data_IF_879349336262
#
_entry.id   IF_879349336262
#
_cell.length_a   1.000
_cell.length_b   1.000
_cell.length_c   1.000
_cell.angle_alpha   90.00
_cell.angle_beta   90.00
_cell.angle_gamma   90.00
#
_symmetry.space_group_name_H-M   'P 1'
#
loop_
_entity.id
_entity.type
_entity.pdbx_description
1 polymer ?
#
# COMPACT_ATOMS: atom_id res chain seq x y z
N UNK A 1 46.08 22.87 4.41
CA UNK A 1 45.49 22.23 5.63
C UNK A 1 44.37 22.64 5.12
N UNK A 2 43.37 23.58 5.27
CA UNK A 2 42.07 24.37 5.44
C UNK A 2 41.46 23.86 4.41
N UNK A 3 42.00 23.65 3.44
CA UNK A 3 40.94 22.91 2.00
C UNK A 3 40.81 21.36 2.02
N UNK A 4 41.81 21.05 2.04
CA UNK A 4 41.68 19.23 2.64
C UNK A 4 40.37 19.32 3.77
N UNK A 5 40.75 20.07 5.12
CA UNK A 5 39.74 19.63 5.69
C UNK A 5 38.57 20.33 5.60
N UNK A 6 37.97 21.22 4.74
CA UNK A 6 36.85 21.38 3.57
C UNK A 6 36.40 20.23 2.86
N UNK A 7 37.20 19.60 2.05
CA UNK A 7 36.65 18.60 1.30
C UNK A 7 35.89 17.58 2.12
N UNK A 8 37.55 17.07 3.11
CA UNK A 8 36.49 16.12 4.44
C UNK A 8 35.22 16.41 4.83
N UNK A 9 35.11 17.47 5.10
CA UNK A 9 33.74 17.76 5.39
C UNK A 9 33.11 17.50 4.54
N UNK A 10 32.33 17.68 3.32
CA UNK A 10 32.12 17.48 2.47
C UNK A 10 31.81 15.97 1.92
N UNK A 11 33.01 14.97 1.60
CA UNK A 11 32.60 14.03 1.68
C UNK A 11 32.04 13.08 2.85
N UNK A 12 32.28 13.68 4.38
CA UNK A 12 31.34 12.74 5.57
C UNK A 12 30.07 13.16 5.51
N UNK A 13 30.08 14.78 5.10
CA UNK A 13 28.13 14.76 4.63
C UNK A 13 27.57 14.15 3.65
N UNK A 14 28.15 14.02 2.50
CA UNK A 14 27.76 13.03 0.94
C UNK A 14 27.55 11.53 1.76
N UNK A 15 28.63 11.17 2.72
CA UNK A 15 28.03 9.73 3.26
C UNK A 15 27.19 9.35 3.98
N UNK A 16 26.98 10.32 5.00
CA UNK A 16 25.88 10.50 5.70
C UNK A 16 24.41 11.02 4.69
N UNK A 17 24.30 10.84 4.18
CA UNK A 17 22.82 10.40 3.50
C UNK A 17 22.58 9.61 2.33
N UNK A 18 24.10 8.78 2.31
CA UNK A 18 23.37 7.27 2.02
C UNK A 18 22.93 6.26 2.89
N UNK A 19 22.66 6.38 3.81
CA UNK A 19 22.15 5.81 5.25
C UNK A 19 20.37 5.74 4.58
N UNK A 20 19.75 4.91 3.82
CA UNK A 20 18.49 4.92 3.90
C UNK A 20 18.11 4.89 2.37
N UNK A 21 18.39 4.88 1.61
CA UNK A 21 18.36 4.02 -0.14
C UNK A 21 18.43 2.61 0.18
N UNK A 22 17.41 1.82 1.10
CA UNK A 22 17.12 0.67 1.06
C UNK A 22 16.51 0.53 -0.46
N UNK A 23 17.32 -0.24 -1.18
CA UNK A 23 16.98 -0.63 -2.45
C UNK A 23 15.75 -1.32 -2.89
N UNK A 24 14.40 -0.60 -2.71
CA UNK A 24 13.03 -0.92 -2.51
C UNK A 24 12.71 -2.15 -3.81
N UNK A 25 13.26 -3.53 -3.19
CA UNK A 25 12.72 -4.45 -4.26
C UNK A 25 10.90 -3.93 -4.24
N UNK A 26 10.79 -4.72 -5.58
CA UNK A 26 8.98 -4.97 -5.17
C UNK A 26 8.68 -5.81 -4.66
N UNK A 27 8.94 -5.85 -3.59
CA UNK A 27 8.53 -7.23 -2.71
C UNK A 27 6.94 -7.17 -2.89
N UNK A 28 6.16 -7.88 -3.99
CA UNK A 28 4.63 -7.95 -4.05
C UNK A 28 4.35 -8.97 -2.71
N UNK A 29 4.59 -7.93 -1.43
CA UNK A 29 4.28 -9.18 -0.03
C UNK A 29 2.37 -9.04 0.02
N UNK A 30 2.36 -10.22 -0.34
CA UNK A 30 0.42 -10.37 -0.17
C UNK A 30 0.53 -10.34 1.63
N UNK A 31 0.28 -9.61 2.07
CA UNK A 31 0.01 -9.56 3.92
C UNK A 31 -1.88 -9.36 3.51
N UNK A 32 -2.06 -10.80 3.70
CA UNK A 32 -3.24 -10.71 4.46
C UNK A 32 -3.30 -10.47 5.48
N UNK A 33 -3.56 -9.19 6.17
CA UNK A 33 -3.93 -8.37 7.26
C UNK A 33 -5.50 -8.73 7.55
N UNK A 34 -6.10 -9.02 7.07
CA UNK A 34 -7.24 -8.69 8.07
C UNK A 34 -8.51 -10.07 7.22
N UNK A 35 -7.91 -11.65 7.59
CA UNK A 35 -8.74 -12.44 7.40
C UNK A 35 -10.07 -12.25 8.16
N UNK A 36 -11.19 -12.05 7.91
CA UNK A 36 -12.05 -11.98 8.53
C UNK A 36 -12.88 -13.60 7.56
N UNK A 37 -12.20 -14.98 7.93
CA UNK A 37 -12.82 -16.43 7.73
C UNK A 37 -13.80 -15.79 7.99
N UNK A 38 -15.28 -15.57 7.07
CA UNK A 38 -16.26 -16.47 7.03
C UNK A 38 -16.17 -17.38 6.16
N UNK A 39 -16.33 -18.83 7.61
CA UNK A 39 -16.76 -20.43 7.33
C UNK A 39 -18.38 -20.52 6.72
N UNK A 40 -18.11 -19.78 5.12
CA UNK A 40 -18.93 -20.23 4.38
C UNK A 40 -19.60 -22.15 4.73
N UNK A 41 -20.15 -22.59 5.63
CA UNK A 41 -20.03 -23.47 5.68
C UNK A 41 -21.19 -23.95 4.66
N UNK A 42 -22.74 -23.12 3.95
CA UNK A 42 -23.86 -23.92 3.42
C UNK A 42 -23.63 -22.84 2.11
N UNK A 43 -23.96 -23.57 1.32
CA UNK A 43 -24.26 -23.20 -0.27
C UNK A 43 -24.86 -21.89 -0.48
N UNK A 44 -25.16 -21.37 0.43
CA UNK A 44 -26.22 -20.19 0.51
C UNK A 44 -25.46 -19.09 0.31
N UNK A 45 -24.56 -18.79 -0.29
CA UNK A 45 -24.01 -17.45 -0.98
C UNK A 45 -23.68 -17.71 -2.49
N UNK A 46 -23.70 -16.27 -2.92
CA UNK A 46 -23.14 -15.72 -4.55
C UNK A 46 -22.39 -14.79 -4.18
N UNK A 47 -21.51 -15.13 -4.90
CA UNK A 47 -20.22 -13.93 -5.77
C UNK A 47 -20.92 -12.87 -6.93
N UNK A 48 -21.44 -11.78 -6.52
CA UNK A 48 -21.91 -11.06 -7.12
C UNK A 48 -20.91 -10.11 -7.78
N UNK A 49 -20.05 -9.67 -7.45
CA UNK A 49 -18.76 -8.99 -8.09
C UNK A 49 -17.61 -8.90 -6.81
N UNK A 50 -16.55 -8.18 -7.69
CA UNK A 50 -15.73 -7.33 -6.43
C UNK A 50 -15.80 -6.02 -6.62
N UNK A 51 -15.04 -5.60 -5.45
CA UNK A 51 -14.65 -4.11 -4.78
C UNK A 51 -13.10 -3.98 -5.11
N UNK A 52 -12.58 -2.76 -5.72
CA UNK A 52 -11.14 -2.53 -6.04
C UNK A 52 -11.60 -0.61 -5.18
N UNK A 53 -9.87 -0.40 -4.60
CA UNK A 53 -9.71 0.04 -4.00
C UNK A 53 -8.43 0.52 -4.01
N UNK A 54 -7.66 2.36 -4.30
CA UNK A 54 -6.00 2.27 -4.70
C UNK A 54 -6.34 3.76 -3.79
N UNK A 55 -5.19 3.67 -3.09
CA UNK A 55 -4.26 4.89 -2.65
C UNK A 55 -2.95 4.84 -2.76
N UNK A 56 -2.94 6.60 -3.27
CA UNK A 56 -0.83 6.77 -3.92
C UNK A 56 -0.54 7.46 -2.77
N UNK A 57 0.53 7.44 -2.24
CA UNK A 57 1.16 8.29 -1.44
C UNK A 57 2.82 8.84 -2.68
N UNK A 58 3.07 10.39 -2.56
CA UNK A 58 4.25 10.63 -3.28
C UNK A 58 5.57 11.46 -2.45
N UNK A 59 6.55 10.74 -2.56
CA UNK A 59 7.71 11.20 -1.76
C UNK A 59 8.70 12.08 -2.77
N UNK A 60 8.98 13.39 -1.50
CA UNK A 60 9.97 14.51 -2.61
C UNK A 60 11.23 14.41 -1.78
N UNK A 61 12.72 13.78 -2.37
CA UNK A 61 13.22 14.01 -1.57
C UNK A 61 13.61 13.20 0.22
N UNK A 62 12.39 12.36 -0.19
CA UNK A 62 12.56 11.53 1.41
C UNK A 62 11.04 12.60 1.84
N UNK A 63 10.67 13.06 1.40
CA UNK A 63 9.91 13.96 2.45
C UNK A 63 8.29 14.38 1.68
N UNK A 64 7.26 13.87 2.69
CA UNK A 64 5.89 13.77 2.62
C UNK A 64 5.21 12.69 2.22
N UNK A 65 4.40 12.39 1.67
CA UNK A 65 3.56 11.27 1.64
C UNK A 65 2.72 11.05 2.91
N UNK A 66 1.75 9.54 2.83
CA UNK A 66 1.72 8.87 3.70
C UNK A 66 2.14 8.04 4.60
N UNK A 67 1.84 7.61 5.74
CA UNK A 67 2.45 6.11 6.06
C UNK A 67 2.05 4.79 5.42
N UNK A 68 2.83 4.48 5.22
CA UNK A 68 2.15 3.09 4.92
C UNK A 68 0.87 2.49 5.74
N UNK A 69 0.62 2.36 6.93
CA UNK A 69 -0.30 1.88 7.41
C UNK A 69 -1.91 3.11 6.95
N UNK A 70 -1.63 4.64 6.98
CA UNK A 70 -2.32 5.38 6.48
C UNK A 70 -2.85 5.18 4.69
N UNK A 71 -1.96 5.04 4.28
CA UNK A 71 -2.30 4.87 2.41
C UNK A 71 -2.57 3.12 2.48
N UNK A 72 -2.44 2.01 3.67
CA UNK A 72 -3.74 1.17 3.55
C UNK A 72 -4.76 1.28 3.54
N UNK A 73 -5.07 1.61 5.17
CA UNK A 73 -6.13 2.52 5.62
C UNK A 73 -6.86 3.12 4.16
N UNK A 74 -6.56 4.08 3.78
CA UNK A 74 -7.40 4.63 2.48
C UNK A 74 -7.66 3.94 1.24
N UNK A 75 -6.91 2.46 0.83
CA UNK A 75 -7.23 2.09 0.02
C UNK A 75 -8.04 1.26 0.12
N UNK A 76 -8.09 0.81 1.43
CA UNK A 76 -9.42 -0.42 2.49
C UNK A 76 -10.82 0.73 2.33
N UNK A 77 -10.70 1.92 2.99
CA UNK A 77 -11.89 2.76 2.81
C UNK A 77 -12.81 3.10 1.72
N UNK A 78 -11.51 3.36 0.82
CA UNK A 78 -11.89 3.82 -1.07
C UNK A 78 -12.61 2.29 -1.51
N UNK A 79 -12.03 0.93 -1.32
CA UNK A 79 -12.83 -0.21 -1.89
C UNK A 79 -13.92 -0.43 -1.18
N UNK A 80 -13.61 -0.16 0.25
CA UNK A 80 -15.53 -0.17 1.17
C UNK A 80 -16.49 0.77 0.31
N UNK A 81 -16.31 1.94 0.10
CA UNK A 81 -16.96 2.80 -0.80
C UNK A 81 -17.64 2.59 -1.74
N UNK A 82 -16.33 1.99 -2.87
CA UNK A 82 -16.78 1.88 -4.13
C UNK A 82 -17.90 0.33 -4.02
N UNK A 83 -17.58 -0.60 -3.21
CA UNK A 83 -18.15 -1.99 -3.35
C UNK A 83 -19.22 -1.48 -2.57
N UNK A 84 -19.86 -0.65 -2.50
CA UNK A 84 -21.26 0.22 -2.34
C UNK A 84 -22.03 -0.71 -2.24
N UNK A 85 -22.42 -1.42 -1.26
CA UNK A 85 -22.92 -2.65 -0.07
C UNK A 85 -24.25 -2.67 0.26
N UNK A 86 -25.20 -3.43 -0.37
CA UNK A 86 -26.65 -3.42 -0.05
C UNK A 86 -27.18 -4.63 0.57
N UNK A 87 -28.48 -4.68 1.26
CA UNK A 87 -29.03 -5.79 2.15
C UNK A 87 -27.89 -6.65 2.77
N UNK A 88 -27.82 -7.85 2.13
CA UNK A 88 -26.91 -8.87 2.53
C UNK A 88 -26.00 -9.39 2.35
N UNK A 89 -25.11 -8.37 1.56
CA UNK A 89 -24.12 -8.28 1.39
C UNK A 89 -22.37 -8.24 1.87
N UNK A 90 -21.81 -8.63 1.85
CA UNK A 90 -20.71 -8.66 2.95
C UNK A 90 -19.29 -8.53 1.58
N UNK A 91 -18.16 -8.20 1.79
CA UNK A 91 -16.76 -8.32 1.52
C UNK A 91 -16.15 -9.09 1.88
N UNK A 92 -15.36 -10.33 1.03
CA UNK A 92 -14.56 -11.54 1.44
C UNK A 92 -13.48 -11.36 0.79
N UNK A 93 -12.25 -12.09 1.19
CA UNK A 93 -11.02 -12.53 0.52
C UNK A 93 -10.63 -11.14 -0.09
N UNK A 94 -10.42 -10.39 0.94
CA UNK A 94 -9.54 -9.01 0.66
C UNK A 94 -8.08 -8.97 0.68
N UNK A 95 -7.67 -8.91 -0.53
CA UNK A 95 -6.05 -8.43 -0.67
C UNK A 95 -5.66 -7.25 -1.22
N UNK A 96 -4.54 -7.11 -0.37
CA UNK A 96 -3.49 -5.78 -0.52
C UNK A 96 -2.34 -5.97 -1.24
N UNK A 97 -2.68 -5.05 -1.96
CA UNK A 97 -1.09 -4.62 -2.71
C UNK A 97 -0.44 -3.27 -2.54
N UNK A 98 1.01 -3.86 -2.75
CA UNK A 98 1.74 -2.61 -2.21
C UNK A 98 2.81 -2.70 -3.75
N UNK A 99 3.23 -0.81 -3.99
CA UNK A 99 3.42 -0.59 -5.15
C UNK A 99 4.23 -0.08 -4.99
N UNK A 100 6.06 0.14 -5.44
CA UNK A 100 6.58 1.55 -5.31
C UNK A 100 7.02 1.60 -6.50
N UNK A 101 7.12 2.71 -7.38
CA UNK A 101 7.43 3.46 -8.68
C UNK A 101 8.43 4.15 -7.97
N UNK A 102 9.81 4.18 -8.23
CA UNK A 102 11.22 5.61 -8.20
C UNK A 102 11.15 5.97 -9.59
N UNK A 103 11.05 7.10 -9.89
CA UNK A 103 11.29 7.36 -10.98
C UNK A 103 12.48 8.30 -11.27
N UNK A 104 12.86 8.71 -10.27
CA UNK A 104 14.40 9.27 -10.04
C UNK A 104 14.50 9.22 -8.61
N UNK A 105 16.07 9.26 -8.19
CA UNK A 105 16.38 9.17 -6.73
C UNK A 105 15.69 10.13 -5.63
N UNK A 106 14.92 11.14 -6.17
CA UNK A 106 14.17 12.07 -5.67
C UNK A 106 12.80 11.86 -5.96
N UNK A 107 12.06 11.32 -6.14
CA UNK A 107 10.60 11.25 -6.86
C UNK A 107 10.45 9.62 -6.26
N UNK A 108 9.76 9.03 -5.35
CA UNK A 108 8.89 8.07 -5.12
C UNK A 108 7.42 8.28 -5.06
N UNK A 109 6.73 7.57 -5.97
CA UNK A 109 5.26 6.88 -5.69
C UNK A 109 4.92 5.64 -5.33
N UNK A 110 4.43 5.61 -4.28
CA UNK A 110 3.87 4.48 -3.64
C UNK A 110 2.62 4.15 -3.81
N UNK A 111 2.10 2.58 -4.51
CA UNK A 111 0.95 2.95 -4.41
C UNK A 111 0.05 1.66 -3.99
N UNK A 112 -0.93 1.81 -3.00
CA UNK A 112 -1.58 0.33 -2.39
C UNK A 112 -3.24 0.51 -2.81
N UNK A 113 -3.17 -1.05 -3.20
CA UNK A 113 -4.49 -1.32 -4.16
C UNK A 113 -5.04 -2.23 -3.35
N UNK A 114 -5.90 -2.38 -2.90
CA UNK A 114 -6.81 -3.36 -2.49
C UNK A 114 -7.92 -3.79 -3.08
N UNK A 115 -8.36 -4.97 -3.19
CA UNK A 115 -9.31 -6.12 -3.83
C UNK A 115 -10.35 -6.87 -2.36
N UNK A 116 -11.41 -6.81 -3.33
CA UNK A 116 -12.26 -7.92 -1.95
C UNK A 116 -13.20 -8.64 -3.02
N UNK A 117 -14.19 -9.68 -2.59
CA UNK A 117 -14.95 -10.41 -3.36
C UNK A 117 -15.94 -9.84 -2.88
N UNK A 118 -17.25 -9.09 -3.50
CA UNK A 118 -18.87 -9.24 -3.23
C UNK A 118 -19.30 -10.53 -2.66
N UNK A 119 -20.21 -10.96 -1.90
CA UNK A 119 -20.82 -11.76 -1.57
C UNK A 119 -21.63 -11.23 -1.14
N UNK A 120 -23.11 -12.12 -1.52
CA UNK A 120 -24.73 -11.73 -1.27
C UNK A 120 -25.17 -13.57 -0.44
N UNK A 121 -25.63 -13.13 0.20
CA UNK A 121 -26.30 -14.54 1.35
C UNK A 121 -27.69 -14.49 1.10
N UNK A 122 -27.81 -15.55 0.73
CA UNK A 122 -29.14 -15.95 -0.48
C UNK A 122 -30.00 -17.10 0.59
N UNK A 123 -31.15 -16.97 0.93
CA UNK A 123 -32.38 -17.52 2.02
C UNK A 123 -32.58 -18.69 1.07
#
# INVERSE_FOLDING_TARGET
MKKLFTICAFVAVALSFTGCVGLASTTASNHNLTQTQVVLSEGNFKVVGQAYGEATATYICGIGGFSKKALYDNAINEMAKNANLTGSQTLTNTTVHYSINMITPFYVKSTCSATANIVEFTK
#
